data_IF_563318637814
#
_entry.id   IF_563318637814
#
_cell.length_a   1.000
_cell.length_b   1.000
_cell.length_c   1.000
_cell.angle_alpha   90.00
_cell.angle_beta   90.00
_cell.angle_gamma   90.00
#
_symmetry.space_group_name_H-M   'P 1'
#
loop_
_entity.id
_entity.type
_entity.pdbx_description
1 polymer ?
#
# COMPACT_ATOMS: atom_id res chain seq x y z
N UNK A 1 -4.03 -32.08 41.09
CA UNK A 1 -4.99 -31.17 39.70
C UNK A 1 -3.88 -30.23 39.89
N UNK A 2 -3.81 -29.40 38.62
CA UNK A 2 -2.80 -28.02 38.10
C UNK A 2 -2.34 -28.67 37.21
N UNK A 3 -2.90 -28.46 35.96
CA UNK A 3 -2.67 -28.75 34.22
C UNK A 3 -1.77 -27.28 33.82
N UNK A 4 0.00 -27.18 33.44
CA UNK A 4 -0.34 -25.89 32.81
C UNK A 4 -0.24 -25.66 31.52
N UNK A 5 -0.99 -24.19 31.54
CA UNK A 5 -1.11 -23.30 30.20
C UNK A 5 0.00 -23.58 28.98
N UNK A 6 -0.14 -24.22 28.32
CA UNK A 6 0.98 -24.20 26.93
C UNK A 6 1.02 -22.85 26.65
N UNK A 7 1.95 -21.99 26.95
CA UNK A 7 2.45 -20.74 26.09
C UNK A 7 2.65 -21.23 24.64
N UNK A 8 2.23 -20.46 23.78
CA UNK A 8 1.87 -20.34 22.47
C UNK A 8 3.28 -19.07 22.18
N UNK A 9 4.08 -20.31 21.45
CA UNK A 9 5.44 -19.43 21.19
C UNK A 9 5.17 -19.11 19.39
N UNK A 10 6.08 -17.68 19.30
CA UNK A 10 5.35 -17.25 17.59
C UNK A 10 5.63 -18.11 16.78
N UNK A 11 5.17 -17.92 15.77
CA UNK A 11 4.87 -19.25 14.82
C UNK A 11 6.59 -18.91 13.92
N UNK A 12 7.20 -19.98 13.28
CA UNK A 12 7.82 -20.03 12.72
C UNK A 12 7.96 -19.23 11.09
N UNK A 13 9.13 -18.31 11.56
CA UNK A 13 9.77 -17.56 10.09
C UNK A 13 10.37 -18.75 9.08
N UNK A 14 9.18 -19.34 7.90
CA UNK A 14 10.00 -20.27 7.38
C UNK A 14 11.19 -19.15 6.52
N UNK A 15 12.46 -19.61 6.22
CA UNK A 15 13.62 -19.09 5.48
C UNK A 15 13.40 -19.37 4.11
N UNK A 16 13.91 -18.50 4.12
CA UNK A 16 13.32 -17.22 2.65
C UNK A 16 14.40 -18.30 1.56
N UNK A 17 14.27 -19.06 0.52
CA UNK A 17 15.32 -19.88 -0.19
C UNK A 17 15.20 -18.76 -1.48
N UNK A 18 16.55 -18.60 -1.56
CA UNK A 18 17.32 -17.55 -2.82
C UNK A 18 16.62 -17.91 -4.13
N UNK A 19 16.84 -18.61 -4.02
CA UNK A 19 16.16 -19.62 -5.15
C UNK A 19 14.98 -19.62 -5.52
N UNK A 20 13.93 -19.71 -4.34
CA UNK A 20 12.34 -19.39 -4.82
C UNK A 20 12.07 -18.37 -5.23
N UNK A 21 11.63 -18.56 -6.32
CA UNK A 21 11.32 -17.07 -7.36
C UNK A 21 9.83 -16.26 -6.55
N UNK A 22 9.26 -16.75 -6.08
CA UNK A 22 8.38 -16.43 -4.97
C UNK A 22 8.90 -15.16 -3.86
N UNK A 23 8.30 -14.11 -3.94
CA UNK A 23 8.61 -12.76 -2.38
C UNK A 23 7.61 -13.04 -2.18
N UNK A 24 7.36 -13.11 -0.82
CA UNK A 24 6.30 -13.11 0.90
C UNK A 24 6.19 -11.62 0.96
N UNK A 25 5.04 -11.47 0.86
CA UNK A 25 4.53 -9.84 1.43
C UNK A 25 3.62 -9.30 2.26
N UNK A 26 3.69 -8.28 2.72
CA UNK A 26 2.88 -7.76 3.88
C UNK A 26 1.99 -6.85 3.77
N UNK A 27 0.97 -6.50 4.07
CA UNK A 27 0.20 -5.70 4.24
C UNK A 27 -0.78 -5.43 5.23
N UNK A 28 -0.73 -4.20 5.87
CA UNK A 28 -1.33 -3.90 7.27
C UNK A 28 -3.25 -3.28 6.66
N UNK A 29 -3.79 -3.85 7.20
CA UNK A 29 -5.68 -3.57 6.86
C UNK A 29 -6.03 -3.04 8.04
N UNK A 30 -5.72 -1.20 7.95
CA UNK A 30 -6.12 -0.44 8.69
C UNK A 30 -7.80 0.00 8.66
N UNK A 31 -8.31 -0.58 9.74
CA UNK A 31 -9.96 -0.11 9.51
C UNK A 31 -10.78 1.48 9.25
N UNK A 32 -11.45 1.90 8.94
CA UNK A 32 -12.20 2.96 8.74
C UNK A 32 -13.22 2.85 9.91
N UNK A 33 -12.99 3.84 10.79
CA UNK A 33 -13.79 4.58 11.71
C UNK A 33 -15.05 4.24 11.78
N UNK A 34 -16.09 3.86 11.85
CA UNK A 34 -17.58 3.84 11.98
C UNK A 34 -17.86 5.66 12.18
N UNK A 35 -19.01 5.62 10.95
CA UNK A 35 -19.41 7.75 11.40
C UNK A 35 -20.35 7.80 12.40
N UNK A 36 -20.51 8.86 13.00
CA UNK A 36 -21.45 8.56 13.90
C UNK A 36 -22.94 9.02 13.37
N UNK A 37 -24.34 9.14 14.30
CA UNK A 37 -25.50 9.72 14.13
C UNK A 37 -25.74 9.44 12.45
N UNK A 38 -26.92 8.40 12.77
CA UNK A 38 -27.36 7.65 11.36
C UNK A 38 -27.07 7.60 10.04
N UNK A 39 -25.79 8.01 9.67
CA UNK A 39 -24.48 8.15 8.56
C UNK A 39 -24.33 6.96 8.61
N UNK A 40 -24.24 6.01 7.58
CA UNK A 40 -23.99 4.77 7.24
C UNK A 40 -23.32 4.28 5.99
N UNK A 41 -22.18 3.02 6.49
CA UNK A 41 -21.17 2.89 5.54
C UNK A 41 -22.08 2.53 3.97
N UNK A 42 -21.87 2.49 3.46
CA UNK A 42 -23.05 1.79 1.97
C UNK A 42 -21.79 0.44 1.43
N UNK A 43 -22.25 0.12 0.58
CA UNK A 43 -21.73 -1.19 -0.77
C UNK A 43 -20.08 -0.69 -1.11
N UNK A 44 -19.91 0.67 -1.44
CA UNK A 44 -19.15 1.14 -1.98
C UNK A 44 -18.31 1.07 -0.76
N UNK A 45 -18.59 1.73 0.19
CA UNK A 45 -17.21 2.07 1.19
C UNK A 45 -16.21 1.05 1.57
N UNK A 46 -15.37 1.34 1.39
CA UNK A 46 -14.48 0.47 1.82
C UNK A 46 -14.21 -0.13 3.32
N UNK A 47 -14.04 -1.11 3.70
CA UNK A 47 -13.75 -1.37 5.21
C UNK A 47 -12.51 -1.12 6.33
N UNK A 48 -11.23 -1.02 5.21
CA UNK A 48 -10.32 -0.67 5.55
C UNK A 48 -9.30 -0.32 4.54
N UNK A 49 -8.64 0.52 4.56
CA UNK A 49 -7.33 1.33 4.03
C UNK A 49 -6.28 -0.40 4.17
N UNK A 50 -5.89 -0.64 2.77
CA UNK A 50 -4.58 -1.49 2.74
C UNK A 50 -2.87 -0.33 2.67
N UNK A 51 -2.06 -0.69 3.39
CA UNK A 51 -1.19 0.12 3.37
C UNK A 51 0.53 -1.04 3.59
N UNK A 52 1.50 -0.88 3.13
CA UNK A 52 2.83 -1.29 2.61
C UNK A 52 3.66 -0.23 2.88
N UNK A 53 4.66 -0.89 3.13
CA UNK A 53 6.06 0.34 3.08
C UNK A 53 6.22 0.79 1.97
N UNK A 54 6.49 1.70 1.32
CA UNK A 54 7.08 2.12 0.14
C UNK A 54 8.55 1.39 -0.02
N UNK A 55 8.79 0.79 -1.32
CA UNK A 55 9.71 0.30 -1.87
C UNK A 55 10.91 1.46 -2.28
N UNK A 56 12.32 0.96 -1.56
CA UNK A 56 13.49 1.26 -2.46
C UNK A 56 13.38 2.09 -3.89
N UNK A 57 13.86 2.91 -4.51
CA UNK A 57 13.65 3.42 -5.36
C UNK A 57 14.45 2.35 -6.46
N UNK A 58 14.21 2.62 -7.94
CA UNK A 58 14.45 1.55 -8.41
C UNK A 58 15.71 2.16 -9.48
N UNK A 59 16.62 0.93 -8.78
CA UNK A 59 18.30 1.69 -9.10
C UNK A 59 18.19 1.13 -10.73
N UNK A 60 19.07 1.62 -11.56
CA UNK A 60 19.85 1.15 -12.79
C UNK A 60 20.05 -0.53 -12.80
N UNK A 61 19.88 -0.89 -13.86
CA UNK A 61 20.53 -2.33 -13.65
C UNK A 61 21.85 -2.40 -13.84
N UNK A 62 22.91 -3.24 -12.75
CA UNK A 62 23.88 -3.49 -12.89
C UNK A 62 24.48 -3.23 -14.04
N UNK A 63 26.06 -2.85 -14.43
CA UNK A 63 26.65 -3.02 -15.77
C UNK A 63 27.24 -4.63 -15.38
N UNK A 64 26.88 -5.46 -16.74
CA UNK A 64 27.16 -6.88 -16.55
C UNK A 64 28.70 -6.68 -16.34
N UNK A 65 29.64 -6.89 -15.59
CA UNK A 65 30.97 -7.20 -15.33
C UNK A 65 31.60 -7.77 -16.61
N UNK A 66 31.03 -8.87 -17.55
CA UNK A 66 31.52 -9.39 -18.34
C UNK A 66 31.28 -8.60 -20.06
N UNK A 67 30.37 -8.08 -20.12
CA UNK A 67 29.68 -7.38 -21.31
C UNK A 67 30.37 -5.69 -21.56
N UNK A 68 30.74 -5.24 -20.22
CA UNK A 68 30.72 -3.84 -20.09
C UNK A 68 29.45 -3.00 -20.57
N UNK A 69 28.16 -3.66 -20.67
CA UNK A 69 27.33 -3.13 -20.84
C UNK A 69 25.81 -2.73 -19.36
N UNK A 70 25.19 -1.84 -19.80
CA UNK A 70 24.43 -1.40 -18.82
C UNK A 70 23.39 -3.25 -19.20
N UNK A 71 22.59 -4.11 -18.41
CA UNK A 71 21.82 -4.55 -18.60
C UNK A 71 20.28 -3.74 -19.13
N UNK A 72 19.47 -4.39 -20.45
CA UNK A 72 18.61 -4.16 -20.59
C UNK A 72 17.27 -3.82 -19.91
N UNK A 73 17.34 -2.11 -20.33
CA UNK A 73 15.77 -1.55 -19.52
C UNK A 73 14.73 -1.24 -20.37
N UNK A 74 13.42 -2.13 -19.66
CA UNK A 74 12.53 -1.87 -20.70
C UNK A 74 11.55 -0.25 -20.47
N UNK A 75 11.18 0.35 -21.46
CA UNK A 75 11.27 2.10 -21.99
C UNK A 75 10.21 2.18 -20.53
N UNK A 76 8.93 1.48 -19.98
CA UNK A 76 8.34 2.05 -19.11
C UNK A 76 9.15 2.34 -17.75
N UNK A 77 9.82 1.07 -17.24
CA UNK A 77 10.91 1.17 -16.11
C UNK A 77 11.64 2.45 -16.40
N UNK A 78 12.45 2.24 -17.48
CA UNK A 78 13.23 3.67 -17.38
C UNK A 78 12.42 5.11 -17.19
N UNK A 79 11.32 5.31 -18.27
CA UNK A 79 10.49 6.33 -17.73
C UNK A 79 10.19 6.54 -15.88
N UNK A 80 9.59 5.66 -15.26
CA UNK A 80 9.34 4.90 -13.84
C UNK A 80 10.40 5.62 -13.10
N UNK A 81 11.64 5.29 -13.27
CA UNK A 81 13.28 5.84 -12.72
C UNK A 81 13.06 6.70 -13.06
N UNK A 82 13.02 7.77 -14.38
CA UNK A 82 13.33 9.44 -14.74
C UNK A 82 12.47 10.00 -14.05
N UNK A 83 11.24 9.41 -13.79
CA UNK A 83 10.21 10.20 -12.76
C UNK A 83 10.68 10.36 -11.36
N UNK A 84 10.89 9.08 -10.84
CA UNK A 84 11.24 8.79 -9.22
C UNK A 84 12.23 9.61 -9.17
N UNK A 85 13.35 9.81 -10.27
CA UNK A 85 14.81 10.57 -9.69
C UNK A 85 14.29 12.41 -9.94
N UNK A 86 13.59 12.56 -10.67
CA UNK A 86 12.62 13.93 -11.19
C UNK A 86 12.29 14.59 -10.02
N UNK A 87 11.50 13.79 -9.50
CA UNK A 87 10.74 13.86 -8.39
C UNK A 87 11.41 14.07 -6.79
N UNK A 88 12.70 13.19 -6.54
CA UNK A 88 13.36 13.46 -5.72
C UNK A 88 14.27 14.53 -5.67
N UNK A 89 14.72 14.71 -6.67
CA UNK A 89 15.55 16.06 -7.13
C UNK A 89 15.05 17.28 -6.57
N UNK A 90 13.66 17.02 -7.12
CA UNK A 90 12.61 18.32 -7.04
C UNK A 90 12.59 18.55 -5.50
N UNK A 91 11.94 17.80 -4.58
CA UNK A 91 12.38 17.45 -3.14
C UNK A 91 13.41 17.94 -2.58
N UNK A 92 14.44 17.86 -2.37
CA UNK A 92 15.83 17.76 -1.99
C UNK A 92 15.86 19.23 -2.59
N UNK A 93 15.62 19.62 -3.78
CA UNK A 93 15.71 21.61 -4.20
C UNK A 93 14.92 21.94 -2.93
N UNK A 94 13.25 21.53 -2.84
CA UNK A 94 12.78 21.92 -2.04
C UNK A 94 13.12 22.39 -0.64
N UNK A 95 13.93 21.56 -0.40
CA UNK A 95 14.28 21.20 1.08
C UNK A 95 15.59 21.71 1.35
N UNK A 96 16.07 22.83 0.01
CA UNK A 96 17.49 23.59 -0.02
C UNK A 96 18.77 22.83 0.12
N UNK A 97 18.87 21.65 -0.34
CA UNK A 97 20.45 20.64 -0.28
C UNK A 97 20.45 20.35 -1.66
N UNK A 98 19.92 21.25 -2.67
CA UNK A 98 20.51 21.55 -3.72
C UNK A 98 20.69 22.90 -4.02
N UNK A 99 21.15 24.29 -3.23
CA UNK A 99 21.16 25.69 -3.60
C UNK A 99 21.99 26.28 -4.69
N UNK A 100 22.67 25.53 -5.78
CA UNK A 100 23.15 25.76 -6.48
C UNK A 100 22.25 25.34 -8.18
N UNK A 101 21.16 25.01 -7.66
CA UNK A 101 19.89 24.80 -8.85
C UNK A 101 20.21 25.40 -9.83
N UNK A 102 20.37 25.51 -10.93
CA UNK A 102 19.87 26.55 -11.76
C UNK A 102 18.05 27.00 -11.88
N UNK A 103 17.85 27.86 -12.56
CA UNK A 103 16.27 28.49 -12.88
C UNK A 103 15.72 27.00 -13.53
N UNK A 104 16.44 26.73 -14.46
CA UNK A 104 16.06 25.45 -14.92
C UNK A 104 15.55 24.26 -14.38
N UNK A 105 16.36 23.92 -13.52
CA UNK A 105 16.19 22.61 -12.76
C UNK A 105 15.15 22.75 -11.85
N UNK A 106 14.88 23.93 -10.65
CA UNK A 106 14.25 24.59 -9.84
C UNK A 106 12.99 24.57 -10.38
N UNK A 107 12.43 25.00 -11.80
CA UNK A 107 11.46 25.08 -12.48
C UNK A 107 11.16 23.52 -12.81
N UNK A 108 11.64 23.03 -13.45
CA UNK A 108 11.39 21.36 -13.50
C UNK A 108 11.36 20.99 -12.23
N UNK A 109 11.84 20.77 -11.25
CA UNK A 109 11.72 19.79 -9.86
C UNK A 109 10.73 20.27 -9.45
N UNK A 110 10.21 21.81 -9.80
CA UNK A 110 8.62 22.32 -8.85
C UNK A 110 7.83 21.69 -9.96
N UNK A 111 7.39 21.53 -11.35
CA UNK A 111 6.68 20.84 -12.32
C UNK A 111 6.70 19.14 -12.14
N UNK A 112 7.63 18.66 -12.10
CA UNK A 112 8.03 17.41 -11.41
C UNK A 112 7.34 17.07 -9.89
N UNK A 113 7.27 17.58 -9.07
CA UNK A 113 7.02 18.06 -7.77
C UNK A 113 5.22 18.13 -7.61
N UNK A 114 4.50 19.19 -8.94
CA UNK A 114 2.99 19.51 -8.69
C UNK A 114 2.48 18.10 -9.35
N UNK A 115 3.21 17.54 -10.46
CA UNK A 115 2.61 16.26 -11.20
C UNK A 115 2.92 14.93 -10.25
N UNK A 116 3.76 15.01 -9.75
CA UNK A 116 3.63 13.79 -8.53
C UNK A 116 2.56 13.91 -7.36
N UNK A 117 2.21 15.03 -6.74
CA UNK A 117 1.53 15.16 -6.38
C UNK A 117 0.35 14.81 -6.73
N UNK A 118 -0.56 14.87 -8.08
CA UNK A 118 -1.35 14.87 -8.85
C UNK A 118 -1.61 13.79 -9.29
N UNK A 119 -0.61 12.94 -9.52
CA UNK A 119 -0.87 11.21 -9.64
C UNK A 119 -0.91 10.98 -8.65
N UNK A 120 -0.24 11.03 -7.42
CA UNK A 120 -0.42 10.81 -5.90
C UNK A 120 -1.85 10.80 -5.67
N UNK A 121 -2.65 11.30 -6.17
CA UNK A 121 -4.20 11.38 -5.89
C UNK A 121 -4.75 10.71 -6.76
N UNK A 122 -4.51 10.35 -8.09
CA UNK A 122 -5.33 9.71 -8.75
C UNK A 122 -5.53 8.24 -8.51
N UNK A 123 -4.62 6.74 -8.10
CA UNK A 123 -5.18 5.72 -7.89
C UNK A 123 -5.89 5.65 -6.78
N UNK A 124 -6.75 4.71 -6.81
CA UNK A 124 -7.52 4.27 -5.29
C UNK A 124 -6.26 4.16 -4.39
N UNK A 125 -6.45 4.36 -2.90
CA UNK A 125 -5.25 4.28 -2.10
C UNK A 125 -5.23 2.56 -2.30
N UNK A 126 -5.98 1.54 -2.48
CA UNK A 126 -5.60 0.22 -2.78
C UNK A 126 -4.38 -0.25 -3.34
N UNK A 127 -4.92 0.50 -5.05
CA UNK A 127 -4.19 -0.26 -6.16
C UNK A 127 -2.36 0.92 -5.75
N UNK A 128 -2.71 1.54 -5.15
CA UNK A 128 -1.26 2.24 -5.18
C UNK A 128 -0.20 1.31 -4.17
N UNK A 129 -0.68 1.00 -2.98
CA UNK A 129 -0.33 -0.39 -2.17
C UNK A 129 -0.24 -1.53 -2.61
N UNK A 130 -0.76 -2.10 -3.74
CA UNK A 130 -0.74 -3.52 -4.58
C UNK A 130 0.04 -2.90 -5.86
N UNK A 131 0.68 -1.90 -6.14
CA UNK A 131 1.79 -1.41 -6.54
C UNK A 131 3.78 -2.06 -6.16
N UNK A 132 3.59 -1.26 -4.80
CA UNK A 132 4.39 -1.70 -3.98
C UNK A 132 4.72 -3.57 -3.35
N UNK A 133 3.40 -4.12 -4.11
CA UNK A 133 4.35 -5.64 -3.75
C UNK A 133 4.96 -6.15 -5.29
N UNK A 134 5.45 -7.38 -4.82
CA UNK A 134 6.71 -8.12 -5.57
C UNK A 134 5.76 -8.20 -6.99
N UNK A 135 6.29 -8.26 -8.38
CA UNK A 135 5.82 -8.37 -9.34
C UNK A 135 5.14 -9.58 -9.79
N UNK A 136 3.58 -9.98 -10.84
CA UNK A 136 3.15 -10.82 -10.63
C UNK A 136 3.75 -12.08 -10.43
N UNK A 137 5.15 -12.22 -11.37
CA UNK A 137 5.67 -13.45 -11.64
C UNK A 137 6.34 -14.14 -9.96
N UNK A 138 6.79 -13.25 -9.36
CA UNK A 138 7.08 -13.44 -8.06
C UNK A 138 6.65 -13.32 -6.56
N UNK A 139 5.30 -13.14 -6.54
CA UNK A 139 4.23 -12.95 -5.83
C UNK A 139 4.02 -14.15 -5.40
N UNK A 140 4.42 -14.14 -3.93
CA UNK A 140 4.73 -15.32 -2.60
C UNK A 140 3.44 -15.63 -1.90
N UNK A 141 3.02 -16.04 -0.76
CA UNK A 141 2.72 -15.28 0.28
C UNK A 141 2.30 -14.09 0.54
N UNK A 142 1.05 -13.69 1.09
CA UNK A 142 0.81 -12.72 1.66
C UNK A 142 0.59 -12.22 2.66
N UNK A 143 0.63 -12.14 3.83
CA UNK A 143 0.05 -11.57 5.26
C UNK A 143 -0.56 -10.43 5.22
N UNK A 144 -1.25 -10.37 5.67
CA UNK A 144 -2.35 -9.61 5.87
C UNK A 144 -2.52 -9.46 7.82
N UNK A 145 -1.66 -8.49 8.28
CA UNK A 145 -2.04 -7.38 9.50
C UNK A 145 -2.94 -7.19 9.57
N UNK A 146 -3.99 -7.23 10.78
CA UNK A 146 -5.29 -6.13 11.06
C UNK A 146 -5.13 -5.73 12.38
N UNK A 147 -5.30 -4.63 12.82
CA UNK A 147 -5.49 -4.30 14.47
C UNK A 147 -5.99 -5.49 15.73
N UNK A 148 -5.23 -5.49 16.37
CA UNK A 148 -5.55 -6.67 17.62
C UNK A 148 -6.96 -5.58 18.34
N UNK A 149 -7.61 -6.45 19.20
CA UNK A 149 -8.67 -5.52 20.16
C UNK A 149 -8.19 -4.84 20.89
N UNK A 150 -6.94 -5.01 21.40
CA UNK A 150 -6.71 -3.51 22.27
C UNK A 150 -6.02 -2.82 21.88
N UNK A 151 -6.18 -2.27 20.59
CA UNK A 151 -5.00 -1.36 19.94
C UNK A 151 -6.94 -0.50 19.16
N UNK A 152 -7.82 -0.61 19.58
CA UNK A 152 -8.86 0.36 19.27
C UNK A 152 -9.19 0.63 20.46
N UNK A 153 -9.29 2.27 20.60
CA UNK A 153 -9.46 2.69 21.92
C UNK A 153 -11.04 3.00 21.97
N UNK A 154 -12.14 2.81 23.13
CA UNK A 154 -12.94 2.70 23.66
C UNK A 154 -13.75 3.84 23.31
N UNK A 155 -13.25 4.90 22.67
CA UNK A 155 -13.44 6.61 22.80
C UNK A 155 -13.77 6.66 20.92
N UNK A 156 -13.50 5.58 20.07
CA UNK A 156 -13.16 5.87 18.83
C UNK A 156 -14.34 4.08 18.55
N UNK A 157 -15.40 4.62 17.57
CA UNK A 157 -15.76 3.19 16.98
C UNK A 157 -15.18 2.61 15.66
N UNK A 158 -14.72 1.73 16.06
CA UNK A 158 -14.09 1.02 14.62
C UNK A 158 -14.40 -0.41 14.87
N UNK A 159 -14.76 -0.94 13.21
CA UNK A 159 -15.78 -2.23 13.37
C UNK A 159 -14.49 -3.34 13.90
N UNK A 160 -15.00 -4.16 14.46
CA UNK A 160 -13.80 -5.77 15.01
C UNK A 160 -14.51 -6.58 13.95
N UNK A 161 -13.50 -6.68 13.40
CA UNK A 161 -13.11 -7.86 12.24
C UNK A 161 -12.98 -9.31 12.41
N UNK A 162 -13.97 -10.44 12.75
CA UNK A 162 -13.18 -11.49 12.86
C UNK A 162 -12.59 -11.79 11.41
N UNK A 163 -11.72 -13.24 11.75
CA UNK A 163 -11.07 -13.70 10.46
C UNK A 163 -11.44 -13.58 9.16
N UNK A 164 -12.76 -14.39 9.08
CA UNK A 164 -13.56 -15.05 8.37
C UNK A 164 -13.79 -13.43 7.53
N UNK A 165 -14.94 -12.35 8.40
CA UNK A 165 -15.21 -11.16 7.40
C UNK A 165 -14.09 -10.38 7.16
N UNK A 166 -12.97 -10.79 7.65
CA UNK A 166 -11.53 -10.13 7.43
C UNK A 166 -11.39 -10.28 5.74
N UNK A 167 -11.37 -11.76 5.76
CA UNK A 167 -10.61 -12.75 4.44
C UNK A 167 -11.74 -12.02 3.17
N UNK A 168 -13.34 -12.09 3.78
CA UNK A 168 -14.18 -12.00 2.40
C UNK A 168 -14.27 -10.37 2.78
N UNK A 169 -14.24 -9.49 2.77
CA UNK A 169 -13.82 -7.74 2.92
C UNK A 169 -12.88 -7.64 2.49
N UNK A 170 -11.55 -8.42 2.75
CA UNK A 170 -10.33 -8.12 1.58
C UNK A 170 -10.44 -8.54 0.14
N UNK A 171 -10.95 -9.87 -0.02
CA UNK A 171 -11.39 -10.33 -1.49
C UNK A 171 -12.72 -9.20 -2.26
N UNK A 172 -13.78 -8.90 -1.43
CA UNK A 172 -14.52 -7.91 -2.02
C UNK A 172 -13.85 -6.51 -2.34
N UNK A 173 -12.84 -5.87 -1.14
CA UNK A 173 -12.40 -4.87 -1.81
C UNK A 173 -11.11 -5.18 -2.96
N UNK A 174 -10.45 -5.98 -3.08
CA UNK A 174 -9.33 -6.55 -4.09
C UNK A 174 -10.12 -5.97 -5.22
N UNK A 175 -11.42 -7.15 -5.16
CA UNK A 175 -12.14 -7.22 -6.72
C UNK A 175 -12.28 -5.80 -6.86
N UNK A 176 -13.40 -5.23 -6.27
CA UNK A 176 -13.84 -3.57 -6.31
C UNK A 176 -12.46 -3.07 -6.86
N UNK A 177 -11.07 -2.87 -6.06
CA UNK A 177 -10.45 -2.58 -6.97
C UNK A 177 -9.59 -2.40 -8.20
N UNK A 178 -9.92 -4.19 -8.38
CA UNK A 178 -9.35 -4.18 -10.28
C UNK A 178 -10.52 -3.77 -11.16
N UNK A 179 -11.54 -4.06 -10.93
CA UNK A 179 -12.55 -3.70 -11.34
C UNK A 179 -12.06 -1.84 -11.87
N UNK A 180 -12.27 -1.15 -10.76
CA UNK A 180 -11.86 0.55 -10.93
C UNK A 180 -10.45 1.08 -11.53
N UNK A 181 -9.45 -0.38 -11.02
CA UNK A 181 -7.95 0.04 -11.98
C UNK A 181 -8.28 -0.08 -13.23
N UNK A 182 -9.21 -0.92 -13.60
CA UNK A 182 -9.17 -1.41 -15.35
C UNK A 182 -10.24 -0.56 -15.68
N UNK A 183 -11.42 -0.05 -15.47
CA UNK A 183 -12.03 1.62 -16.08
C UNK A 183 -11.07 2.30 -15.84
N UNK A 184 -10.06 3.03 -14.80
CA UNK A 184 -9.05 3.56 -15.51
C UNK A 184 -8.13 3.28 -16.28
N UNK A 185 -7.42 2.39 -16.62
CA UNK A 185 -6.59 1.89 -17.49
C UNK A 185 -7.34 2.74 -18.82
N UNK A 186 -8.57 2.01 -19.01
CA UNK A 186 -8.90 2.43 -20.57
C UNK A 186 -8.90 3.62 -20.53
N UNK A 187 -9.72 4.80 -19.68
CA UNK A 187 -9.74 6.27 -19.99
C UNK A 187 -8.22 6.79 -20.07
N UNK A 188 -7.00 6.45 -19.33
CA UNK A 188 -6.00 6.54 -19.42
C UNK A 188 -5.12 6.29 -20.50
N UNK A 189 -5.39 5.43 -21.46
CA UNK A 189 -4.99 4.50 -22.38
C UNK A 189 -5.55 5.02 -24.11
N UNK A 190 -6.53 5.88 -23.67
CA UNK A 190 -7.53 6.90 -24.61
C UNK A 190 -6.84 8.17 -24.32
N UNK A 191 -6.44 8.74 -23.08
CA UNK A 191 -5.95 9.79 -22.90
C UNK A 191 -4.34 9.70 -23.57
N UNK A 192 -3.41 8.73 -23.58
CA UNK A 192 -2.41 8.69 -24.38
C UNK A 192 -1.87 9.74 -25.49
N UNK A 193 -2.19 9.28 -26.33
CA UNK A 193 -2.06 10.16 -27.83
C UNK A 193 -2.45 11.90 -27.73
N UNK A 194 -3.39 12.10 -26.38
CA UNK A 194 -3.67 13.46 -26.22
C UNK A 194 -2.58 14.28 -25.35
N UNK A 195 -2.35 13.09 -24.35
CA UNK A 195 -1.04 13.71 -23.42
C UNK A 195 0.21 13.59 -24.45
N UNK A 196 0.68 13.14 -25.34
CA UNK A 196 2.02 13.36 -26.30
C UNK A 196 1.52 14.26 -26.75
N UNK A 197 0.55 14.64 -27.83
CA UNK A 197 0.47 15.91 -28.35
C UNK A 197 0.63 17.15 -27.44
N UNK A 198 0.41 17.06 -26.60
CA UNK A 198 0.24 18.17 -25.18
C UNK A 198 2.17 18.19 -25.34
N UNK A 199 2.39 17.46 -24.47
CA UNK A 199 4.20 17.13 -24.34
C UNK A 199 4.48 17.80 -25.64
N UNK A 200 4.07 17.64 -26.91
CA UNK A 200 4.98 17.88 -28.14
C UNK A 200 4.60 19.15 -28.76
N UNK A 201 3.34 19.30 -28.43
CA UNK A 201 3.11 21.05 -29.32
C UNK A 201 3.29 22.39 -28.04
N UNK A 202 3.09 22.07 -26.49
CA UNK A 202 3.00 22.96 -25.74
C UNK A 202 4.09 23.92 -25.51
N UNK A 203 5.63 23.14 -25.55
CA UNK A 203 6.72 23.82 -25.10
C UNK A 203 7.02 23.51 -23.76
N UNK A 204 5.85 24.09 -22.64
CA UNK A 204 6.18 23.67 -21.77
C UNK A 204 5.74 22.22 -21.26
N UNK A 205 7.17 21.64 -20.31
CA UNK A 205 7.12 20.53 -19.97
C UNK A 205 6.33 20.46 -18.87
N UNK A 206 5.22 19.80 -19.17
CA UNK A 206 4.02 19.33 -18.45
C UNK A 206 4.33 18.24 -18.34
N UNK A 207 5.10 17.04 -18.87
CA UNK A 207 5.27 15.85 -18.73
C UNK A 207 4.13 15.04 -18.78
N UNK A 208 3.10 15.31 -19.31
CA UNK A 208 1.34 14.79 -19.20
C UNK A 208 1.57 13.44 -19.84
N UNK A 209 1.88 12.95 -20.73
CA UNK A 209 2.34 11.94 -21.01
C UNK A 209 3.00 11.05 -20.17
N UNK A 210 4.37 11.27 -19.77
CA UNK A 210 4.89 10.28 -19.21
C UNK A 210 4.56 10.05 -17.54
N UNK A 211 3.47 11.47 -16.81
CA UNK A 211 2.75 11.09 -15.95
C UNK A 211 1.35 9.79 -15.95
N UNK A 212 0.96 10.08 -17.67
CA UNK A 212 -0.17 9.20 -18.31
C UNK A 212 0.06 7.73 -18.20
N UNK A 213 1.17 7.73 -18.79
CA UNK A 213 1.88 6.73 -18.55
C UNK A 213 2.35 6.01 -17.02
N UNK A 214 2.83 6.59 -16.64
CA UNK A 214 3.16 6.19 -15.20
C UNK A 214 2.26 5.80 -14.83
N UNK A 215 0.78 6.53 -14.49
CA UNK A 215 -0.68 6.29 -13.75
C UNK A 215 -1.39 4.90 -14.73
N UNK A 216 -1.58 4.93 -16.27
CA UNK A 216 -1.87 3.76 -16.74
C UNK A 216 -0.84 2.45 -16.22
N UNK A 217 0.50 2.49 -16.39
CA UNK A 217 0.84 1.41 -15.38
C UNK A 217 0.86 0.87 -14.21
N UNK A 218 0.62 1.86 -13.44
CA UNK A 218 0.67 1.96 -11.79
C UNK A 218 -1.20 0.83 -12.23
N UNK A 219 -1.98 1.40 -12.88
CA UNK A 219 -3.29 0.60 -13.00
C UNK A 219 -3.27 -0.75 -13.47
N UNK A 220 -2.52 -1.09 -14.52
CA UNK A 220 -2.46 -2.09 -15.15
C UNK A 220 -1.58 -3.10 -14.72
N UNK A 221 -0.97 -2.73 -13.77
CA UNK A 221 -0.32 -3.88 -12.76
C UNK A 221 -0.71 -3.68 -11.45
N UNK A 222 -1.29 -3.32 -11.13
CA UNK A 222 -2.15 -3.49 -9.85
C UNK A 222 -3.41 -4.24 -10.03
N UNK A 223 -3.83 -4.30 -10.91
CA UNK A 223 -5.19 -4.97 -11.98
C UNK A 223 -4.68 -6.38 -11.91
N UNK A 224 -3.77 -6.93 -12.24
CA UNK A 224 -2.69 -7.49 -12.97
C UNK A 224 -2.30 -8.12 -11.88
N UNK A 225 -2.16 -7.55 -10.76
CA UNK A 225 -1.34 -8.50 -9.20
C UNK A 225 -2.96 -8.84 -8.58
N UNK A 226 -3.83 -8.61 -8.78
CA UNK A 226 -5.12 -8.53 -8.43
C UNK A 226 -5.67 -9.95 -8.28
N UNK A 227 -5.79 -10.34 -10.07
CA UNK A 227 -6.02 -11.34 -10.96
C UNK A 227 -4.82 -12.54 -10.36
N UNK A 228 -3.34 -12.44 -10.25
CA UNK A 228 -2.51 -13.24 -10.05
C UNK A 228 -2.75 -13.85 -8.58
N UNK A 229 -3.09 -12.76 -7.50
CA UNK A 229 -3.41 -13.64 -6.00
C UNK A 229 -4.66 -14.05 -6.31
N UNK A 230 -5.83 -14.00 -6.73
CA UNK A 230 -6.79 -14.68 -6.91
C UNK A 230 -6.93 -15.76 -7.68
N UNK A 231 -6.54 -15.76 -8.66
CA UNK A 231 -5.82 -16.94 -9.68
C UNK A 231 -5.02 -17.97 -8.31
N UNK A 232 -3.90 -17.17 -8.02
CA UNK A 232 -3.13 -18.56 -6.78
C UNK A 232 -3.85 -19.10 -5.15
N UNK A 233 -4.68 -17.85 -5.10
CA UNK A 233 -5.41 -18.42 -4.09
C UNK A 233 -6.90 -19.62 -4.00
N UNK A 234 -7.67 -19.36 -5.61
CA UNK A 234 -7.93 -20.51 -5.95
C UNK A 234 -7.18 -21.81 -6.49
N UNK A 235 -6.38 -21.78 -6.65
CA UNK A 235 -5.64 -23.19 -7.05
C UNK A 235 -4.93 -23.67 -5.85
N UNK A 236 -4.17 -22.91 -4.82
CA UNK A 236 -4.38 -23.27 -3.64
C UNK A 236 -5.69 -23.87 -2.81
N UNK A 237 -6.40 -23.33 -3.05
CA UNK A 237 -7.89 -23.80 -2.06
C UNK A 237 -8.49 -24.94 -2.84
N UNK A 238 -7.74 -24.99 -4.33
CA UNK A 238 -8.33 -26.66 -5.15
C UNK A 238 -7.16 -27.73 -4.55
N UNK A 239 -6.19 -27.26 -4.66
CA UNK A 239 -4.83 -28.24 -4.21
C UNK A 239 -5.24 -28.90 -2.63
N UNK A 240 -5.89 -28.23 -1.70
CA UNK A 240 -6.31 -28.29 0.10
C UNK A 240 -7.08 -29.17 -0.19
N UNK A 241 -8.19 -29.10 -1.15
CA UNK A 241 -9.51 -30.04 -1.34
C UNK A 241 -9.14 -32.01 -1.87
N UNK A 242 -8.11 -31.50 -2.85
CA UNK A 242 -7.37 -32.92 -3.44
C UNK A 242 -6.50 -33.70 -2.43
N UNK A 243 -6.05 -33.02 -1.72
CA UNK A 243 -5.44 -33.74 -0.17
C UNK A 243 -6.39 -33.76 0.89
N UNK A 244 -7.32 -33.90 1.18
CA UNK A 244 -8.54 -33.86 2.50
C UNK A 244 -9.13 -34.89 1.87
N UNK A 245 -8.99 -35.69 0.96
CA UNK A 245 -10.02 -36.89 0.33
C UNK A 245 -9.24 -38.16 1.00
N UNK A 246 -8.16 -38.16 1.99
CA UNK A 246 -7.32 -39.23 1.61
C UNK A 246 -7.08 -39.29 3.17
N UNK A 247 -7.43 -38.32 4.56
CA UNK A 247 -6.78 -38.47 5.59
C UNK A 247 -7.45 -38.09 6.76
N UNK A 248 -8.17 -38.78 8.06
CA UNK A 248 -8.77 -38.06 8.95
C UNK A 248 -7.84 -37.34 9.82
N UNK A 249 -7.69 -35.69 10.29
CA UNK A 249 -7.27 -35.37 11.17
C UNK A 249 -7.27 -33.42 11.41
N UNK A 250 -7.56 -33.11 12.74
CA UNK A 250 -7.57 -32.12 12.81
C UNK A 250 -6.44 -30.93 12.94
N UNK A 251 -6.17 -30.55 11.29
CA UNK A 251 -5.08 -29.38 11.11
C UNK A 251 -5.83 -28.49 10.38
N UNK A 252 -5.87 -27.02 10.85
CA UNK A 252 -6.16 -25.74 10.35
C UNK A 252 -5.63 -25.87 9.11
N UNK A 253 -6.80 -25.96 7.75
CA UNK A 253 -6.85 -25.62 6.25
C UNK A 253 -5.48 -24.72 6.01
N UNK A 254 -4.26 -25.56 5.96
CA UNK A 254 -3.42 -24.31 5.22
C UNK A 254 -3.31 -24.07 4.31
N UNK A 255 -4.13 -23.88 3.15
CA UNK A 255 -4.17 -24.07 1.67
C UNK A 255 -4.51 -22.31 1.09
N UNK A 256 -4.12 -21.66 2.15
CA UNK A 256 -4.70 -20.34 1.47
C UNK A 256 -2.73 -19.43 1.35
N UNK A 257 -3.14 -18.57 0.36
CA UNK A 257 -1.59 -17.50 -0.25
C UNK A 257 -2.03 -16.37 1.28
N UNK A 258 -3.13 -15.91 1.50
CA UNK A 258 -3.68 -15.57 2.34
C UNK A 258 -3.09 -15.80 3.44
N UNK A 259 -2.21 -15.30 4.54
CA UNK A 259 -2.21 -15.34 6.26
C UNK A 259 -2.98 -14.07 6.69
N UNK A 260 -3.88 -14.34 7.73
CA UNK A 260 -4.53 -13.32 8.36
C UNK A 260 -4.26 -13.31 10.00
N UNK A 261 -3.37 -12.24 10.38
CA UNK A 261 -3.35 -12.30 11.58
C UNK A 261 -3.54 -10.92 12.57
N UNK A 262 -3.63 -11.21 13.55
CA UNK A 262 -3.97 -9.98 14.42
C UNK A 262 -2.15 -9.21 14.78
N UNK A 263 -2.47 -8.13 15.06
CA UNK A 263 -0.60 -7.38 15.08
C UNK A 263 -0.51 -7.98 16.69
N UNK A 264 0.67 -7.18 17.21
CA UNK A 264 0.79 -6.96 18.59
C UNK A 264 -0.06 -6.03 19.03
N UNK A 265 -0.16 -6.18 20.20
CA UNK A 265 -1.40 -5.00 20.79
C UNK A 265 -0.59 -4.06 21.26
N UNK A 266 -1.19 -2.55 20.39
CA UNK A 266 -0.78 -1.33 20.81
C UNK A 266 0.22 -1.11 19.30
N UNK A 267 -0.13 -1.74 18.21
CA UNK A 267 0.91 -1.13 17.03
C UNK A 267 0.07 -0.78 16.03
N UNK A 268 -1.59 -0.15 16.19
CA UNK A 268 -2.27 0.33 15.44
C UNK A 268 -2.41 2.14 16.26
N UNK A 269 -2.60 1.93 17.43
CA UNK A 269 -3.44 2.67 17.86
C UNK A 269 -3.04 4.08 17.75
N UNK A 270 -2.07 4.68 17.25
CA UNK A 270 -1.48 6.01 16.56
C UNK A 270 -1.80 5.93 15.40
N UNK A 271 -2.02 5.08 14.85
CA UNK A 271 -2.40 5.23 13.45
C UNK A 271 -3.84 5.22 13.28
N UNK A 272 -4.68 4.95 13.97
CA UNK A 272 -6.29 4.56 14.44
C UNK A 272 -6.47 5.86 14.55
N UNK A 273 -6.17 6.81 15.52
CA UNK A 273 -6.08 7.69 16.09
C UNK A 273 -5.98 8.90 14.84
N UNK A 274 -4.98 8.96 14.54
CA UNK A 274 -4.77 9.79 13.38
C UNK A 274 -5.31 9.61 12.15
N UNK A 275 -5.44 8.75 11.68
CA UNK A 275 -7.08 8.36 10.79
C UNK A 275 -8.46 8.78 11.09
N UNK A 276 -8.67 8.62 12.42
CA UNK A 276 -9.89 9.21 12.80
C UNK A 276 -9.84 10.64 12.89
N UNK A 277 -9.05 11.25 13.01
CA UNK A 277 -8.43 12.83 13.37
C UNK A 277 -8.78 13.27 11.64
N UNK A 278 -8.02 12.31 10.55
CA UNK A 278 -7.88 13.13 9.02
C UNK A 278 -9.69 12.61 8.89
N UNK A 279 -10.65 12.18 9.19
CA UNK A 279 -11.93 12.21 8.92
C UNK A 279 -12.52 13.21 9.64
N UNK A 280 -12.61 13.61 10.98
CA UNK A 280 -13.36 14.23 11.63
C UNK A 280 -13.06 15.99 10.95
N UNK A 281 -11.10 16.07 10.39
CA UNK A 281 -11.37 17.50 9.86
C UNK A 281 -11.89 17.17 8.28
N UNK A 282 -12.20 16.36 7.57
CA UNK A 282 -12.72 16.30 6.95
C UNK A 282 -14.25 16.35 6.78
N UNK A 283 -14.75 16.11 7.73
CA UNK A 283 -16.28 15.87 7.93
C UNK A 283 -16.73 15.88 9.64
N UNK A 284 -16.53 16.72 10.45
CA UNK A 284 -16.85 16.34 11.92
C UNK A 284 -17.99 16.27 12.53
N UNK A 285 -19.11 16.63 11.05
CA UNK A 285 -20.53 15.98 11.95
C UNK A 285 -20.40 14.37 11.79
N UNK A 286 -19.77 13.90 10.35
CA UNK A 286 -20.24 12.13 10.68
C UNK A 286 -19.01 11.43 11.61
N UNK A 287 -17.77 12.65 12.01
CA UNK A 287 -16.52 12.28 12.73
C UNK A 287 -16.54 13.13 13.63
N UNK A 288 -17.18 13.12 14.77
CA UNK A 288 -17.28 14.22 16.15
C UNK A 288 -15.95 14.30 16.60
N UNK A 289 -15.15 15.61 17.34
CA UNK A 289 -13.97 15.71 17.65
C UNK A 289 -14.22 15.08 19.28
N UNK A 290 -13.28 13.64 19.21
CA UNK A 290 -12.94 13.12 21.14
C UNK A 290 -12.18 13.46 21.54
N UNK A 291 -12.43 14.06 22.60
CA UNK A 291 -11.43 14.28 23.84
C UNK A 291 -10.53 13.62 23.97
N UNK A 292 -9.16 13.62 23.83
CA UNK A 292 -7.87 12.90 24.07
C UNK A 292 -7.28 12.62 23.08
N UNK A 293 -8.25 12.35 21.63
CA UNK A 293 -7.37 13.04 20.16
C UNK A 293 -7.05 14.04 19.47
N UNK A 294 -5.37 14.27 19.79
CA UNK A 294 -4.77 15.45 18.92
C UNK A 294 -4.86 15.64 17.51
N UNK A 295 -5.53 16.28 17.01
CA UNK A 295 -5.30 16.87 15.82
C UNK A 295 -4.18 16.86 15.21
N UNK A 296 -3.83 16.28 14.38
CA UNK A 296 -2.94 16.03 13.08
C UNK A 296 -2.42 17.83 12.72
N UNK A 297 -0.78 17.67 13.33
CA UNK A 297 0.34 19.08 12.76
C UNK A 297 0.33 18.62 11.32
N UNK A 298 1.19 19.70 11.03
CA UNK A 298 1.62 19.91 9.79
C UNK A 298 2.63 18.50 9.40
N UNK A 299 3.70 18.10 10.32
CA UNK A 299 4.31 17.19 10.50
C UNK A 299 3.69 15.76 11.07
N UNK A 300 3.81 14.96 9.88
CA UNK A 300 3.20 14.09 11.00
C UNK A 300 4.47 12.68 12.01
N UNK A 301 3.37 11.97 12.76
CA UNK A 301 4.31 11.81 14.34
C UNK A 301 4.83 10.70 14.00
N UNK A 302 6.14 10.41 14.17
CA UNK A 302 6.44 9.23 14.44
C UNK A 302 6.26 8.02 14.59
N UNK A 303 5.44 7.85 15.90
CA UNK A 303 4.66 7.36 16.72
C UNK A 303 3.80 6.40 16.07
N UNK A 304 3.03 7.08 14.90
CA UNK A 304 2.12 6.48 13.95
C UNK A 304 2.80 5.13 13.24
N UNK A 305 3.76 5.01 13.19
CA UNK A 305 4.73 4.12 12.37
C UNK A 305 5.49 2.94 12.80
N UNK A 306 6.16 3.36 14.05
CA UNK A 306 6.86 2.43 15.04
C UNK A 306 6.88 1.51 14.93
N UNK A 307 5.41 0.91 15.79
CA UNK A 307 4.78 -0.63 15.66
C UNK A 307 4.79 -1.05 15.02
N UNK A 308 4.30 -0.58 13.26
CA UNK A 308 4.48 -1.08 12.00
C UNK A 308 5.58 -1.54 11.08
N UNK A 309 6.56 -0.89 11.30
CA UNK A 309 7.33 -1.35 11.24
C UNK A 309 8.51 -2.42 11.91
N UNK A 310 8.19 -2.54 13.05
CA UNK A 310 8.75 -3.68 13.99
C UNK A 310 7.88 -4.82 13.59
N UNK A 311 6.62 -4.94 13.43
CA UNK A 311 5.86 -5.64 12.98
C UNK A 311 6.27 -6.18 11.64
N UNK A 312 6.22 -5.55 10.56
CA UNK A 312 6.98 -5.83 9.62
C UNK A 312 8.37 -6.66 9.07
N UNK A 313 9.05 -6.05 9.70
CA UNK A 313 10.66 -6.57 9.93
C UNK A 313 10.42 -7.86 10.63
N UNK A 314 9.58 -8.27 11.90
CA UNK A 314 9.57 -9.47 12.40
C UNK A 314 8.75 -10.68 11.73
N UNK A 315 7.69 -10.15 10.94
CA UNK A 315 6.83 -10.89 9.90
C UNK A 315 7.68 -11.53 8.37
N UNK A 316 8.99 -10.93 8.28
CA UNK A 316 8.95 -10.84 6.86
C UNK A 316 11.02 -10.84 6.59
N UNK A 317 11.36 -11.82 6.08
CA UNK A 317 12.97 -12.02 6.18
C UNK A 317 13.52 -10.96 5.34
N UNK A 318 14.72 -10.65 6.26
CA UNK A 318 15.75 -9.42 6.09
C UNK A 318 15.79 -9.12 5.06
N UNK A 319 16.00 -9.80 3.61
CA UNK A 319 16.66 -9.90 2.38
C UNK A 319 15.14 -8.77 1.85
N UNK A 320 14.18 -9.07 2.54
CA UNK A 320 12.51 -8.48 1.79
C UNK A 320 12.44 -7.30 2.47
N UNK A 321 12.49 -7.12 3.76
CA UNK A 321 12.76 -5.44 4.47
C UNK A 321 13.67 -5.08 4.11
N UNK A 322 14.84 -5.29 3.88
CA UNK A 322 16.13 -4.23 3.37
C UNK A 322 15.09 -3.63 1.66
N UNK A 323 14.39 -3.99 1.09
CA UNK A 323 14.15 -3.47 -0.32
C UNK A 323 13.15 -2.27 0.43
N UNK A 324 12.66 -1.96 1.32
CA UNK A 324 11.53 -1.31 1.59
C UNK A 324 12.45 -0.17 2.42
N UNK A 325 11.55 0.89 2.31
CA UNK A 325 12.08 2.58 2.77
C UNK A 325 11.53 2.21 4.38
N UNK A 326 12.01 1.69 5.59
CA UNK A 326 11.74 1.71 6.66
C UNK A 326 12.20 2.99 7.51
N UNK A 327 12.85 4.02 6.72
CA UNK A 327 13.02 5.04 7.64
C UNK A 327 11.96 5.97 8.36
N UNK A 328 12.03 6.11 9.65
CA UNK A 328 11.14 6.23 10.52
C UNK A 328 10.12 7.69 9.92
N UNK A 329 11.18 8.52 9.56
CA UNK A 329 10.41 9.33 9.16
C UNK A 329 9.76 9.76 7.82
N UNK A 330 10.07 9.18 6.76
CA UNK A 330 9.88 8.79 5.62
C UNK A 330 8.57 7.64 5.76
N UNK A 331 8.86 6.74 6.48
CA UNK A 331 7.67 6.36 6.47
C UNK A 331 5.91 6.87 7.64
N UNK A 332 6.37 7.61 8.43
CA UNK A 332 5.40 8.67 8.98
C UNK A 332 5.18 9.05 7.41
N UNK A 333 5.89 9.98 7.09
CA UNK A 333 5.31 11.43 5.92
C UNK A 333 4.42 10.35 5.06
N UNK A 334 5.04 9.00 4.06
CA UNK A 334 4.45 8.19 3.14
C UNK A 334 2.90 7.69 3.57
N UNK A 335 2.51 7.15 5.16
CA UNK A 335 1.87 6.45 5.94
C UNK A 335 0.63 8.01 5.72
N UNK A 336 0.97 8.49 6.70
CA UNK A 336 -0.07 9.88 6.77
C UNK A 336 -0.65 10.74 5.65
N UNK A 337 0.35 10.62 4.80
CA UNK A 337 -0.36 11.08 3.02
C UNK A 337 -1.29 9.93 2.73
N UNK A 338 -1.17 8.69 3.01
CA UNK A 338 -1.91 7.18 2.44
C UNK A 338 -3.64 7.33 3.38
N UNK A 339 -2.94 7.33 4.83
CA UNK A 339 -4.19 7.99 5.61
C UNK A 339 -5.12 9.29 5.16
N UNK A 340 -4.55 10.64 4.87
CA UNK A 340 -5.33 11.17 4.60
C UNK A 340 -6.02 10.90 3.23
N UNK A 341 -5.09 10.52 2.31
CA UNK A 341 -6.61 9.86 0.91
C UNK A 341 -7.30 9.23 0.90
N UNK A 342 -6.91 8.41 2.01
CA UNK A 342 -8.03 7.15 1.92
C UNK A 342 -9.07 7.54 2.52
N UNK A 343 -8.81 8.40 3.82
CA UNK A 343 -10.00 9.48 4.50
C UNK A 343 -10.93 10.30 3.66
N UNK A 344 -10.35 10.77 2.64
CA UNK A 344 -11.26 11.60 1.69
C UNK A 344 -11.83 10.68 0.56
N UNK A 345 -11.47 9.42 0.09
CA UNK A 345 -11.92 8.77 -0.44
C UNK A 345 -13.20 7.81 0.16
N UNK A 346 -12.42 7.52 1.68
CA UNK A 346 -14.22 6.97 2.69
C UNK A 346 -14.78 7.71 2.98
N UNK A 347 -14.36 8.99 3.25
CA UNK A 347 -15.53 9.72 4.02
C UNK A 347 -16.32 10.51 2.30
N UNK A 348 -16.42 10.28 1.61
CA UNK A 348 -17.11 10.63 -0.13
C UNK A 348 -17.91 9.49 -0.13
N UNK A 349 -17.86 7.84 0.15
CA UNK A 349 -18.98 7.31 -0.54
C UNK A 349 -20.32 6.74 0.98
N UNK A 350 -19.83 7.62 2.08
CA UNK A 350 -20.44 7.49 3.35
C UNK A 350 -22.23 8.53 3.18
N UNK A 351 -22.93 8.08 3.41
CA UNK A 351 -24.46 8.70 3.10
C UNK A 351 -24.71 9.50 4.10
#
# INVERSE_FOLDING_TARGET
MTTPVKTNQPTQTQAYDENDHQIPSLLFAIPFPTPANHHKTTESSPPFLLYTFPRSVYEKPPVDPRTGKPGKEKLIKKAERIWQQEVREGEEIKRGEHKDAGTWKKFKGAAARTASSVIKYMPNSTIETLGRLPPKQKLGTVQIIYPANKDVSPTINVPRLTEFEMKESFTKMLQSAKKQAFKQSIISGCLLPVTAAIDFFLIIPIFAFEVNIAYFSLQTNGARKVKALTNSENQAAKKGKATNSNQDSDTPDNSSIFIFQQATPNTFSNTINYLYSQCSLIDGRKFPIVKGINLPNYQPNRNIVEGMISEFQACLPEQVTQRHLLNVDRAAEDLARTLRKAAKEYVKTLE
#
